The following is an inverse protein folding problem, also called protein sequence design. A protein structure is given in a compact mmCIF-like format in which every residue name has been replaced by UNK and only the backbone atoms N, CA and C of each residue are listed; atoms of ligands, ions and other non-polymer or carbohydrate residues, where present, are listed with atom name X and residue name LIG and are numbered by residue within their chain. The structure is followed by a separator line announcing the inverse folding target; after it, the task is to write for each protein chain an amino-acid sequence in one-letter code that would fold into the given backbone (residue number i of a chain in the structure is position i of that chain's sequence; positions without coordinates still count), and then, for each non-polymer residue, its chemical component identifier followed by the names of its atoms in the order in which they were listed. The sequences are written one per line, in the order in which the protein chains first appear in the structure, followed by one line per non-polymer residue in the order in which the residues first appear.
data_IF_261675266161
#
_entry.id   IF_261675266161
#
_cell.length_a   1.000
_cell.length_b   1.000
_cell.length_c   1.000
_cell.angle_alpha   90.00
_cell.angle_beta   90.00
_cell.angle_gamma   90.00
#
_symmetry.space_group_name_H-M   'P 1'
#
loop_
_entity.id
_entity.type
_entity.pdbx_description
1 polymer ?
#
# COMPACT_ATOMS: atom_id res chain seq x y z
N UNK A 1 -5.02 0.52 -12.72
CA UNK A 1 -4.58 1.85 -12.44
C UNK A 1 -3.88 1.48 -10.92
N UNK A 2 -3.26 2.33 -10.63
CA UNK A 2 -2.33 2.23 -9.26
C UNK A 2 -2.57 3.68 -8.18
N UNK A 3 -2.42 3.75 -6.99
CA UNK A 3 -2.55 4.83 -6.10
C UNK A 3 -1.08 4.82 -5.45
N UNK A 4 -1.16 6.29 -5.38
CA UNK A 4 0.31 6.47 -4.66
C UNK A 4 0.14 6.73 -3.22
N UNK A 5 0.97 5.99 -2.18
CA UNK A 5 0.33 6.71 -0.71
C UNK A 5 1.65 7.18 -0.41
N UNK A 6 1.42 8.13 0.86
CA UNK A 6 2.92 8.28 1.86
C UNK A 6 2.95 7.90 3.07
N UNK A 7 3.72 6.79 3.26
CA UNK A 7 3.56 6.29 4.44
C UNK A 7 3.80 6.89 5.49
N UNK A 8 2.94 7.22 6.61
CA UNK A 8 2.76 7.79 7.58
C UNK A 8 2.93 7.53 9.11
N UNK A 9 2.88 5.86 9.22
CA UNK A 9 3.73 5.45 10.07
C UNK A 9 3.95 3.87 9.93
N UNK A 10 4.59 3.14 10.53
CA UNK A 10 4.63 2.26 10.54
C UNK A 10 5.13 1.15 11.38
N UNK A 11 5.04 -0.35 11.74
CA UNK A 11 5.26 -0.98 13.12
C UNK A 11 6.64 -1.42 12.59
N UNK A 12 7.46 -1.70 13.72
CA UNK A 12 8.59 -2.11 14.06
C UNK A 12 8.72 -3.55 13.29
N UNK A 13 7.46 -4.66 13.58
CA UNK A 13 7.79 -5.97 13.15
C UNK A 13 7.82 -5.44 11.48
N UNK A 14 7.23 -4.77 10.71
CA UNK A 14 7.64 -4.52 9.39
C UNK A 14 9.60 -4.53 9.12
N UNK A 15 10.22 -3.91 9.87
CA UNK A 15 11.83 -3.74 9.93
C UNK A 15 12.43 -5.76 10.71
N UNK A 16 11.52 -6.34 11.44
CA UNK A 16 11.64 -7.74 11.98
C UNK A 16 11.89 -8.76 10.98
N UNK A 17 10.88 -8.50 9.78
CA UNK A 17 10.47 -9.81 9.12
C UNK A 17 11.73 -10.58 8.30
N UNK A 18 11.70 -11.67 8.54
CA UNK A 18 13.11 -12.45 7.62
C UNK A 18 12.36 -13.44 6.97
N UNK A 19 11.17 -13.57 6.69
CA UNK A 19 10.61 -14.54 5.53
C UNK A 19 11.19 -14.09 4.23
N UNK A 20 11.36 -15.19 3.15
CA UNK A 20 11.87 -15.03 1.81
C UNK A 20 11.33 -13.85 0.96
N UNK A 21 9.40 -14.49 1.72
CA UNK A 21 8.70 -13.94 0.39
C UNK A 21 8.09 -12.54 1.21
N UNK A 22 8.17 -12.38 2.45
CA UNK A 22 8.03 -10.95 2.59
C UNK A 22 8.87 -9.70 3.07
N UNK A 23 10.45 -10.29 2.84
CA UNK A 23 11.24 -9.18 2.95
C UNK A 23 11.20 -7.78 2.71
N UNK A 24 10.17 -7.82 1.57
CA UNK A 24 9.99 -6.33 1.48
C UNK A 24 9.56 -5.28 2.10
N UNK A 25 8.81 -5.84 3.22
CA UNK A 25 8.18 -5.32 4.45
C UNK A 25 9.69 -4.74 4.93
N UNK A 26 10.72 -4.63 4.99
CA UNK A 26 11.95 -4.35 5.60
C UNK A 26 12.38 -2.67 4.92
N UNK A 27 12.01 -2.79 3.55
CA UNK A 27 11.96 -1.47 2.63
C UNK A 27 10.88 -0.72 3.03
N UNK A 28 10.28 -0.70 3.69
CA UNK A 28 8.99 0.50 3.53
C UNK A 28 9.75 1.21 5.26
N UNK A 29 9.54 2.90 5.14
CA UNK A 29 9.95 3.58 5.62
C UNK A 29 8.60 5.12 5.94
N UNK A 30 8.69 5.52 7.13
CA UNK A 30 8.20 6.69 7.37
C UNK A 30 8.66 7.88 6.17
N UNK A 31 7.56 8.67 5.81
CA UNK A 31 7.61 10.07 5.29
C UNK A 31 8.18 9.37 3.30
N UNK A 32 8.18 8.11 3.49
CA UNK A 32 8.28 7.65 1.55
C UNK A 32 7.25 7.41 0.86
N UNK A 33 7.32 7.70 -0.21
CA UNK A 33 5.79 7.35 -0.93
C UNK A 33 5.91 6.08 -1.89
N UNK A 34 4.69 5.31 -1.38
CA UNK A 34 4.82 3.99 -1.99
C UNK A 34 3.62 3.80 -3.04
N UNK A 35 3.81 3.25 -4.35
CA UNK A 35 3.51 3.07 -5.01
C UNK A 35 2.40 1.79 -5.12
N UNK A 36 0.99 1.61 -5.10
CA UNK A 36 0.02 0.33 -5.14
C UNK A 36 -0.22 0.18 -6.33
N UNK A 37 -0.45 -1.03 -7.11
CA UNK A 37 -1.19 -1.00 -8.54
C UNK A 37 -2.56 -2.12 -8.09
N UNK A 38 -3.46 -1.42 -8.53
CA UNK A 38 -5.20 -1.98 -8.69
C UNK A 38 -4.94 -3.56 -9.69
N UNK A 39 -4.53 -4.96 -9.34
CA UNK A 39 -4.86 -6.05 -10.41
C UNK A 39 -6.14 -6.30 -10.58
N UNK A 40 -6.56 -6.69 -12.04
CA UNK A 40 -7.70 -7.02 -12.21
C UNK A 40 -8.58 -8.12 -11.11
N UNK A 41 -8.13 -9.09 -10.34
CA UNK A 41 -8.73 -10.26 -9.70
C UNK A 41 -8.69 -9.42 -8.20
N UNK A 42 -7.76 -8.25 -7.85
CA UNK A 42 -8.59 -7.61 -6.57
C UNK A 42 -9.13 -7.15 -6.53
N UNK A 43 -9.76 -6.44 -7.88
CA UNK A 43 -11.12 -5.20 -8.11
C UNK A 43 -12.54 -5.57 -8.05
N UNK A 44 -12.93 -5.17 -7.24
CA UNK A 44 -14.55 -5.51 -7.07
C UNK A 44 -15.68 -5.53 -8.51
N UNK A 45 -16.06 -6.72 -8.81
CA UNK A 45 -17.14 -6.53 -10.08
C UNK A 45 -17.78 -5.31 -9.85
N UNK A 46 -18.71 -4.73 -8.66
CA UNK A 46 -19.59 -3.68 -8.50
C UNK A 46 -18.92 -2.34 -8.75
N UNK A 47 -17.88 -2.24 -8.25
CA UNK A 47 -17.48 -0.88 -8.18
C UNK A 47 -16.17 -0.81 -8.99
N UNK A 48 -15.96 -1.42 -9.62
CA UNK A 48 -14.25 -1.36 -10.67
C UNK A 48 -13.67 -1.11 -9.44
N UNK A 49 -13.43 -1.01 -8.55
CA UNK A 49 -11.87 -0.49 -7.64
C UNK A 49 -11.64 -1.70 -6.96
N UNK A 50 -10.30 -1.61 -5.89
CA UNK A 50 -9.37 -2.54 -5.43
C UNK A 50 -10.11 -1.66 -3.75
N UNK A 51 -10.13 -3.07 -3.22
CA UNK A 51 -10.48 -2.98 -1.56
C UNK A 51 -9.39 -2.13 -1.25
N UNK A 52 -9.18 -1.07 -0.18
CA UNK A 52 -8.50 -0.01 -0.10
C UNK A 52 -7.24 0.89 -0.94
N UNK A 53 -8.19 0.81 -1.81
CA UNK A 53 -7.81 1.83 -2.86
C UNK A 53 -7.60 4.00 -2.57
N UNK A 54 -8.51 3.89 -1.28
CA UNK A 54 -8.70 4.96 -0.76
C UNK A 54 -9.55 6.34 -1.45
N UNK A 55 -10.78 5.03 -1.88
CA UNK A 55 -11.56 5.90 -2.78
C UNK A 55 -12.05 7.03 -1.96
N UNK A 56 -12.19 7.69 -0.91
CA UNK A 56 -13.51 7.72 0.14
C UNK A 56 -12.66 8.56 0.97
N UNK A 57 -10.83 8.71 0.95
CA UNK A 57 -9.82 9.67 1.36
C UNK A 57 -10.09 10.54 0.85
N UNK A 58 -10.43 11.78 1.06
CA UNK A 58 -10.07 13.17 0.42
C UNK A 58 -9.23 13.25 1.56
N UNK A 59 -8.42 14.73 0.95
CA UNK A 59 -7.36 15.53 1.64
C UNK A 59 -6.61 14.73 2.28
N UNK A 60 -6.17 15.25 3.89
CA UNK A 60 -5.38 14.83 4.67
C UNK A 60 -5.77 13.52 5.35
N UNK A 61 -6.47 12.65 4.93
CA UNK A 61 -7.05 11.80 5.82
C UNK A 61 -6.16 10.33 6.27
N UNK A 62 -5.76 10.09 6.99
CA UNK A 62 -5.02 9.50 7.18
C UNK A 62 -5.85 7.85 7.18
N UNK A 63 -5.20 6.67 6.15
CA UNK A 63 -5.79 5.19 6.18
C UNK A 63 -5.24 4.32 7.23
N UNK A 64 -5.51 3.57 7.81
CA UNK A 64 -4.74 2.21 8.09
C UNK A 64 -4.30 1.08 7.21
N UNK A 65 -3.39 0.56 7.31
CA UNK A 65 -2.99 -0.87 6.90
C UNK A 65 -2.85 -1.89 7.39
N UNK A 66 -2.39 -3.47 6.74
CA UNK A 66 -1.79 -4.43 7.10
C UNK A 66 -1.05 -5.05 6.45
N UNK A 67 -0.27 -5.72 6.08
CA UNK A 67 0.82 -6.53 5.72
C UNK A 67 -0.06 -8.11 5.46
N UNK A 68 -0.29 -8.45 4.10
CA UNK A 68 -1.19 -9.64 4.05
C UNK A 68 0.27 -11.13 4.48
N UNK A 69 -0.72 -11.63 4.97
CA UNK A 69 0.65 -12.95 5.96
C UNK A 69 1.27 -12.33 6.58
N UNK A 70 1.28 -11.32 7.69
CA UNK A 70 1.87 -10.52 8.29
C UNK A 70 1.11 -9.20 9.11
N UNK A 71 -0.13 -9.60 9.71
CA UNK A 71 -0.73 -8.47 10.29
C UNK A 71 0.00 -8.21 11.69
N UNK A 72 1.25 -8.44 12.04
CA UNK A 72 2.22 -7.44 12.77
C UNK A 72 2.76 -6.34 11.89
N UNK A 73 2.99 -6.40 10.95
CA UNK A 73 3.75 -5.50 9.69
C UNK A 73 2.12 -4.47 9.43
N UNK A 74 2.08 -3.46 9.80
CA UNK A 74 0.91 -2.31 9.68
C UNK A 74 1.59 -0.87 10.29
N UNK A 75 0.55 -0.11 9.60
CA UNK A 75 0.64 1.39 10.30
C UNK A 75 -0.24 2.37 9.54
N UNK A 76 0.27 3.55 8.94
CA UNK A 76 -0.58 4.57 8.72
C UNK A 76 -0.34 4.86 7.18
N UNK A 77 -1.00 5.32 6.26
CA UNK A 77 -0.42 6.21 5.09
C UNK A 77 -1.25 7.32 4.69
N UNK A 78 -1.59 7.87 3.82
CA UNK A 78 -2.28 9.30 3.39
C UNK A 78 -2.02 8.92 1.57
N UNK A 79 -2.96 8.99 1.16
CA UNK A 79 -3.48 9.14 -0.22
C UNK A 79 -2.68 10.46 -0.82
N UNK A 80 -1.82 10.05 -1.63
CA UNK A 80 -1.58 11.52 -2.51
C UNK A 80 -2.30 11.77 -4.09
N UNK A 81 -1.99 10.39 -4.71
CA UNK A 81 -3.11 10.19 -5.76
C UNK A 81 -3.49 9.04 -7.00
N UNK A 82 -4.44 8.63 -7.15
CA UNK A 82 -4.19 8.14 -8.11
C UNK A 82 -3.94 8.42 -9.73
N UNK A 83 -3.38 7.17 -10.22
CA UNK A 83 -2.87 7.25 -12.05
C UNK A 83 -3.77 5.95 -12.85
N UNK A 84 -3.76 6.43 -13.86
CA UNK A 84 -4.36 5.41 -14.65
C UNK A 84 -3.40 4.10 -15.29
N UNK A 85 -2.39 5.36 -15.99
CA UNK A 85 -1.09 4.68 -16.15
C UNK A 85 0.68 4.69 -14.88
N UNK A 86 0.72 3.60 -14.69
CA UNK A 86 1.88 3.45 -13.37
C UNK A 86 3.22 3.38 -13.97
N UNK A 87 4.13 4.14 -13.42
CA UNK A 87 5.23 4.17 -13.10
C UNK A 87 6.27 3.77 -11.51
N UNK A 88 5.79 2.61 -11.23
CA UNK A 88 5.97 2.36 -10.00
C UNK A 88 7.40 2.01 -9.81
N UNK A 89 8.56 2.63 -9.10
CA UNK A 89 9.60 2.11 -8.82
C UNK A 89 9.85 0.86 -8.07
N UNK A 90 10.73 -0.34 -9.00
CA UNK A 90 10.41 -1.44 -8.32
C UNK A 90 10.50 -1.47 -6.55
N UNK A 91 11.16 -1.09 -6.17
CA UNK A 91 11.54 -1.49 -4.42
C UNK A 91 10.36 -0.68 -4.19
N UNK A 92 9.70 -0.10 -4.31
CA UNK A 92 8.24 0.61 -3.43
C UNK A 92 6.69 0.06 -4.31
N UNK A 93 6.69 -0.88 -4.92
CA UNK A 93 5.48 -0.99 -6.03
C UNK A 93 4.98 -2.64 -4.84
N UNK A 94 3.96 -2.18 -4.88
CA UNK A 94 2.78 -3.26 -4.15
C UNK A 94 1.76 -3.57 -4.99
N UNK A 95 1.07 -4.42 -4.50
CA UNK A 95 -0.19 -4.99 -5.49
C UNK A 95 -1.52 -4.57 -4.19
N UNK A 96 -2.77 -4.26 -5.02
CA UNK A 96 -4.15 -4.47 -3.99
C UNK A 96 -4.45 -5.94 -3.59
N UNK A 97 -4.67 -6.49 -2.84
CA UNK A 97 -5.58 -7.91 -2.97
C UNK A 97 -6.59 -7.73 -2.07
#
# INVERSE_FOLDING_TARGET
YCVEFRTESLSQHCALETRPFARWMQYLREGHTVCVACQPTAMSAATRRCSGDGHNAHGDKILHWEAIGNSQCHGTWKKIRQLEHCSCPLVHSFIFT
#
